data_IF_034886732148
#
_entry.id   IF_034886732148
#
_cell.length_a   1.000
_cell.length_b   1.000
_cell.length_c   1.000
_cell.angle_alpha   90.00
_cell.angle_beta   90.00
_cell.angle_gamma   90.00
#
_symmetry.space_group_name_H-M   'P 1'
#
loop_
_entity.id
_entity.type
_entity.pdbx_description
1 polymer ?
#
# COMPACT_ATOMS: atom_id res chain seq x y z
N UNK A 1 -7.39 2.89 -0.11
CA UNK A 1 -6.44 3.88 0.93
C UNK A 1 -5.92 2.42 1.20
N UNK A 2 -4.27 2.28 0.78
CA UNK A 2 -3.03 2.16 1.80
C UNK A 2 -1.83 2.11 1.40
N UNK A 3 -1.13 2.20 2.64
CA UNK A 3 0.42 2.48 2.28
C UNK A 3 1.09 2.40 4.06
N UNK A 4 2.22 2.53 4.19
CA UNK A 4 2.43 2.31 5.76
C UNK A 4 1.85 3.05 6.36
N UNK A 5 1.23 4.30 6.62
CA UNK A 5 0.16 4.52 7.77
C UNK A 5 -0.67 3.68 7.61
N UNK A 6 -1.48 2.85 7.01
CA UNK A 6 -1.84 1.43 7.84
C UNK A 6 -1.17 0.84 9.03
N UNK A 7 0.01 0.91 9.10
CA UNK A 7 0.76 0.29 10.16
C UNK A 7 0.55 1.11 11.76
N UNK A 8 0.19 2.56 12.08
CA UNK A 8 0.28 3.84 12.88
C UNK A 8 -1.18 3.61 12.90
N UNK A 9 -2.23 3.55 12.20
CA UNK A 9 -3.99 2.81 12.08
C UNK A 9 -4.48 4.04 12.27
N UNK A 10 -3.69 5.68 12.47
CA UNK A 10 -4.04 6.75 12.81
C UNK A 10 -4.41 7.25 11.69
N UNK A 11 -4.59 7.60 10.53
CA UNK A 11 -5.19 8.09 9.62
C UNK A 11 -3.76 8.34 8.77
N UNK A 12 -4.33 8.87 7.21
CA UNK A 12 -2.79 8.42 6.26
C UNK A 12 -1.88 9.72 6.63
N UNK A 13 -2.55 10.92 6.96
CA UNK A 13 -1.50 12.29 7.62
C UNK A 13 -0.99 12.03 8.60
N UNK A 14 -0.81 10.79 9.29
CA UNK A 14 -0.25 10.56 10.63
C UNK A 14 1.12 11.35 10.90
N UNK A 15 2.01 11.52 9.52
CA UNK A 15 3.65 11.81 9.32
C UNK A 15 3.22 13.48 9.16
N UNK A 16 2.27 14.40 9.23
CA UNK A 16 1.85 15.63 9.24
C UNK A 16 1.69 16.13 10.45
N UNK A 17 0.67 15.61 10.85
CA UNK A 17 -0.39 15.92 12.23
C UNK A 17 1.08 15.63 13.45
N UNK A 18 1.53 14.65 13.30
CA UNK A 18 2.74 14.44 14.57
C UNK A 18 3.89 15.22 14.41
N UNK A 19 4.01 15.54 13.21
CA UNK A 19 5.31 16.75 12.53
C UNK A 19 6.16 15.88 12.71
N UNK A 20 6.13 14.56 12.21
CA UNK A 20 7.22 13.83 11.31
C UNK A 20 8.71 13.95 10.41
N UNK A 21 9.59 13.67 10.36
CA UNK A 21 10.39 13.89 9.17
C UNK A 21 10.34 12.41 8.83
N UNK A 22 10.55 12.57 7.42
CA UNK A 22 10.48 11.41 6.77
C UNK A 22 11.46 10.24 7.14
N UNK A 23 12.35 10.57 8.04
CA UNK A 23 13.67 9.34 8.45
C UNK A 23 13.06 9.03 9.95
N UNK A 24 12.19 10.06 10.84
CA UNK A 24 11.96 9.14 11.73
C UNK A 24 10.31 8.23 11.74
N UNK A 25 9.18 8.74 10.50
CA UNK A 25 8.80 8.05 10.02
C UNK A 25 8.94 6.88 9.27
N UNK A 26 9.85 6.70 8.51
CA UNK A 26 10.59 5.37 7.95
C UNK A 26 11.03 4.81 8.94
N UNK A 27 12.08 5.10 9.88
CA UNK A 27 12.26 4.46 10.89
C UNK A 27 11.40 3.34 11.38
N UNK A 28 10.27 4.56 12.10
CA UNK A 28 9.22 3.92 13.07
C UNK A 28 8.34 2.61 11.94
N UNK A 29 8.28 2.59 11.33
CA UNK A 29 7.03 2.07 10.26
C UNK A 29 7.22 1.28 9.28
N UNK A 30 8.84 1.29 8.28
CA UNK A 30 9.05 1.16 6.96
C UNK A 30 9.31 -1.07 7.24
N UNK A 31 10.50 -0.99 8.24
CA UNK A 31 10.54 -2.40 8.62
C UNK A 31 9.28 -2.83 9.49
N UNK A 32 8.42 -2.47 9.85
CA UNK A 32 7.08 -3.01 10.42
C UNK A 32 6.28 -3.69 8.95
N UNK A 33 6.33 -2.74 7.88
CA UNK A 33 5.37 -3.27 6.68
C UNK A 33 5.24 -4.60 6.25
N UNK A 34 4.71 -5.62 6.65
CA UNK A 34 4.67 -7.08 6.21
C UNK A 34 3.52 -7.32 6.28
N UNK A 35 2.41 -7.33 5.07
CA UNK A 35 0.82 -7.46 4.46
C UNK A 35 1.07 -9.21 4.80
N UNK A 36 0.75 -9.10 5.70
CA UNK A 36 0.73 -11.20 5.35
C UNK A 36 -0.63 -11.91 5.21
N UNK A 37 -1.57 -11.27 5.50
CA UNK A 37 -2.79 -11.94 5.08
C UNK A 37 -2.91 -10.80 3.33
N UNK A 38 -2.01 -10.23 2.91
CA UNK A 38 -2.69 -9.67 1.61
C UNK A 38 -3.05 -10.58 0.47
N UNK A 39 -4.38 -10.57 0.07
CA UNK A 39 -4.85 -11.34 -1.15
C UNK A 39 -5.55 -10.49 -2.10
N UNK A 40 -5.24 -10.02 -2.92
CA UNK A 40 -5.69 -9.05 -3.85
C UNK A 40 -6.98 -10.02 -4.56
N UNK A 41 -7.50 -10.69 -4.91
CA UNK A 41 -8.09 -11.59 -5.69
C UNK A 41 -9.26 -11.31 -4.45
N UNK A 42 -9.28 -11.98 -3.20
CA UNK A 42 -10.48 -11.69 -2.36
C UNK A 42 -10.82 -10.26 -2.27
N UNK A 43 -9.95 -9.26 -2.77
CA UNK A 43 -10.42 -7.54 -2.67
C UNK A 43 -10.95 -7.92 -3.60
N UNK A 44 -10.71 -8.08 -5.16
CA UNK A 44 -11.47 -8.00 -6.45
C UNK A 44 -13.09 -9.00 -6.17
N UNK A 45 -12.58 -9.94 -6.00
CA UNK A 45 -13.94 -10.88 -5.70
C UNK A 45 -15.33 -9.42 -4.86
N UNK A 46 -14.84 -9.07 -3.63
CA UNK A 46 -15.62 -8.00 -2.70
C UNK A 46 -16.36 -7.23 -3.33
N UNK A 47 -15.30 -6.64 -4.00
CA UNK A 47 -15.98 -5.07 -4.84
C UNK A 47 -16.93 -5.62 -6.21
N UNK A 48 -16.37 -6.68 -7.21
CA UNK A 48 -17.54 -7.09 -7.92
C UNK A 48 -18.78 -7.58 -7.29
N UNK A 49 -18.91 -8.14 -5.93
CA UNK A 49 -20.09 -8.86 -5.23
C UNK A 49 -20.55 -7.55 -4.63
N UNK A 50 -20.29 -6.87 -4.38
CA UNK A 50 -20.96 -5.25 -3.77
C UNK A 50 -21.37 -4.13 -5.62
N UNK A 51 -21.13 -5.10 -6.33
CA UNK A 51 -21.75 -4.24 -7.51
C UNK A 51 -20.54 -3.12 -8.29
N UNK A 52 -19.59 -3.28 -7.57
CA UNK A 52 -18.47 -1.82 -8.00
C UNK A 52 -17.69 -2.29 -9.47
N UNK A 53 -17.59 -1.37 -10.17
CA UNK A 53 -17.58 -1.35 -11.60
C UNK A 53 -16.44 -0.85 -11.72
N UNK A 54 -15.46 -0.08 -11.22
CA UNK A 54 -14.17 -0.04 -11.21
C UNK A 54 -13.43 0.18 -9.67
N UNK A 55 -12.56 0.15 -9.30
CA UNK A 55 -11.39 0.11 -8.11
C UNK A 55 -10.49 0.92 -8.12
N UNK A 56 -10.04 2.09 -7.36
CA UNK A 56 -8.58 2.90 -7.25
C UNK A 56 -7.96 2.88 -6.31
N UNK A 57 -6.54 2.19 -6.33
CA UNK A 57 -5.49 1.80 -5.60
C UNK A 57 -4.86 3.18 -5.58
N UNK A 58 -4.19 3.21 -4.13
CA UNK A 58 -3.50 4.45 -3.87
C UNK A 58 -1.89 3.75 -4.11
N UNK A 59 -0.94 4.32 -5.57
CA UNK A 59 0.08 3.49 -6.12
C UNK A 59 1.20 4.22 -4.61
N UNK A 60 0.64 5.59 -4.88
CA UNK A 60 1.72 6.32 -3.90
C UNK A 60 0.60 6.95 -3.34
N UNK A 61 1.21 7.68 -1.72
CA UNK A 61 0.23 8.86 -1.61
C UNK A 61 1.05 9.53 -1.03
N UNK A 62 0.82 10.53 -0.36
CA UNK A 62 1.81 12.35 0.30
C UNK A 62 3.39 11.62 1.27
N UNK A 63 3.13 10.48 1.84
CA UNK A 63 4.08 10.10 2.42
C UNK A 63 5.10 9.63 1.77
N UNK A 64 5.09 9.78 0.11
CA UNK A 64 6.06 9.22 -0.98
C UNK A 64 6.41 7.59 -0.92
N UNK A 65 5.61 6.70 0.02
CA UNK A 65 5.96 5.02 0.00
C UNK A 65 5.46 4.56 -1.12
N UNK A 66 6.20 3.91 -1.97
CA UNK A 66 5.52 3.35 -3.34
C UNK A 66 5.04 2.17 -2.96
N UNK A 67 4.07 1.60 -3.34
CA UNK A 67 3.31 -0.02 -3.26
C UNK A 67 3.81 -0.93 -4.29
N UNK A 68 4.70 -0.21 -5.34
CA UNK A 68 4.82 -1.24 -6.28
C UNK A 68 6.83 -1.06 -6.89
N UNK A 69 7.31 -1.94 -7.63
CA UNK A 69 8.66 -1.70 -8.08
C UNK A 69 8.88 -1.00 -8.67
N UNK A 70 9.21 -0.03 -7.82
CA UNK A 70 9.87 1.50 -8.88
C UNK A 70 11.22 1.30 -9.41
N UNK A 71 12.43 1.56 -10.25
CA UNK A 71 13.22 1.91 -10.26
C UNK A 71 13.96 3.56 -9.50
N UNK A 72 13.01 4.24 -9.96
CA UNK A 72 13.20 5.71 -8.80
C UNK A 72 13.72 5.99 -7.65
N UNK A 73 13.45 5.22 -6.77
CA UNK A 73 13.21 5.40 -4.71
C UNK A 73 13.28 3.86 -4.51
N UNK A 74 14.26 4.14 -3.36
CA UNK A 74 14.16 2.69 -2.10
C UNK A 74 12.84 2.39 -1.53
N UNK A 75 12.67 3.78 -1.51
CA UNK A 75 11.32 4.02 -0.55
C UNK A 75 9.97 3.37 -1.32
N UNK A 76 10.17 2.05 -1.41
CA UNK A 76 8.81 1.28 -1.85
C UNK A 76 8.80 -0.36 -0.84
N UNK A 77 7.52 -0.85 -1.00
CA UNK A 77 7.32 -2.37 -0.69
C UNK A 77 7.95 -3.30 -1.01
N UNK A 78 8.80 -3.22 -1.95
CA UNK A 78 9.97 -4.51 -2.15
C UNK A 78 11.18 -4.61 -0.97
N UNK A 79 11.44 -3.09 -0.68
CA UNK A 79 12.09 -2.98 0.18
C UNK A 79 11.97 -3.43 1.83
N UNK A 80 10.86 -3.10 2.24
CA UNK A 80 10.30 -3.62 3.29
C UNK A 80 10.27 -5.12 3.31
N UNK A 81 9.06 -5.59 4.96
CA UNK A 81 9.52 -7.10 4.74
C UNK A 81 8.47 -8.33 4.14
N UNK A 82 7.49 -7.60 3.38
CA UNK A 82 6.52 -7.07 2.65
C UNK A 82 7.08 -8.26 1.27
N UNK A 83 8.39 -7.70 0.59
CA UNK A 83 9.57 -8.29 -0.40
C UNK A 83 8.48 -8.96 -1.63
N UNK A 84 7.92 -8.04 -2.01
CA UNK A 84 6.73 -8.10 -3.09
C UNK A 84 6.43 -6.63 -3.78
N UNK A 85 6.09 -6.95 -5.04
CA UNK A 85 4.93 -5.61 -5.43
C UNK A 85 3.76 -5.74 -4.90
N UNK A 86 2.82 -5.09 -4.83
CA UNK A 86 1.54 -5.24 -4.34
C UNK A 86 0.31 -4.15 -5.15
N UNK A 87 0.62 -3.72 -6.66
CA UNK A 87 0.22 -3.00 -6.93
C UNK A 87 -0.09 -4.42 -8.53
N UNK A 88 0.75 -4.51 -8.84
CA UNK A 88 0.63 -5.72 -10.00
C UNK A 88 -0.66 -6.83 -9.74
N UNK A 89 -0.01 -7.72 -8.82
CA UNK A 89 -1.16 -8.24 -8.23
C UNK A 89 -2.54 -8.15 -8.09
N UNK A 90 -2.38 -6.72 -7.53
CA UNK A 90 -3.96 -6.02 -7.50
C UNK A 90 -4.71 -5.89 -8.82
N UNK A 91 -3.85 -5.41 -9.42
CA UNK A 91 -4.48 -4.99 -10.97
C UNK A 91 -4.51 -6.28 -11.64
N UNK A 92 -3.79 -7.00 -11.62
CA UNK A 92 -4.21 -8.62 -12.30
C UNK A 92 -5.20 -9.26 -11.70
N UNK A 93 -5.54 -8.84 -10.56
CA UNK A 93 -6.72 -9.75 -9.67
C UNK A 93 -7.90 -8.98 -10.33
N UNK A 94 -7.91 -7.48 -10.45
CA UNK A 94 -9.27 -6.95 -11.40
C UNK A 94 -9.66 -7.37 -12.31
N UNK A 95 -8.38 -7.03 -13.15
CA UNK A 95 -8.28 -7.34 -14.12
C UNK A 95 -9.25 -8.69 -14.94
N UNK A 96 -9.05 -9.75 -14.30
CA UNK A 96 -9.71 -11.22 -14.16
C UNK A 96 -11.12 -11.22 -13.74
N UNK A 97 -11.34 -10.05 -13.25
CA UNK A 97 -13.05 -10.68 -12.70
C UNK A 97 -13.69 -9.51 -13.35
N UNK A 98 -13.12 -8.73 -14.04
CA UNK A 98 -13.64 -7.68 -15.19
C UNK A 98 -14.87 -8.33 -15.90
#
# INVERSE_FOLDING_TARGET
HWGLYAVPARHEWVQQREQMSTEEYKAKYFDLFNPDLYNPKEWAAYAKQAGMKYVVLTARHHEGFSLWDTQFSDYKAPNTPAKRDLIKPFVEACRKLA
#
